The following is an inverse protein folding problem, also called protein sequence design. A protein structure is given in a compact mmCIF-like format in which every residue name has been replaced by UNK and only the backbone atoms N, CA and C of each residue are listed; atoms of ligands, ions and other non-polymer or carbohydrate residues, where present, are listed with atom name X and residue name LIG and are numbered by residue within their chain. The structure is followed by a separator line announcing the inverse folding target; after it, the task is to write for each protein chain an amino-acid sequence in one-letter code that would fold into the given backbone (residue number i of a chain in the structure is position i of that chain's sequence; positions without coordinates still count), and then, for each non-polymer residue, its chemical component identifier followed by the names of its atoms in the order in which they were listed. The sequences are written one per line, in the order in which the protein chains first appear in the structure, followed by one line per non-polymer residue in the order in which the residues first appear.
data_IF_875040095463
#
_entry.id   IF_875040095463
#
_cell.length_a   1.000
_cell.length_b   1.000
_cell.length_c   1.000
_cell.angle_alpha   90.00
_cell.angle_beta   90.00
_cell.angle_gamma   90.00
#
_symmetry.space_group_name_H-M   'P 1'
#
loop_
_entity.id
_entity.type
_entity.pdbx_description
1 polymer ?
#
# COMPACT_ATOMS: atom_id res chain seq x y z
N UNK A 1 0.67 15.27 -23.03
CA UNK A 1 1.90 14.08 -22.64
C UNK A 1 2.95 14.30 -21.88
N UNK A 2 3.36 15.16 -21.01
CA UNK A 2 4.07 15.82 -19.99
C UNK A 2 3.84 14.81 -18.96
N UNK A 3 3.05 14.62 -18.58
CA UNK A 3 2.03 13.59 -16.92
C UNK A 3 3.05 12.86 -16.66
N UNK A 4 3.10 12.06 -17.50
CA UNK A 4 3.50 10.66 -17.12
C UNK A 4 5.21 10.45 -16.86
N UNK A 5 6.16 11.19 -17.29
CA UNK A 5 7.59 10.93 -16.98
C UNK A 5 7.83 11.88 -15.58
N UNK A 6 6.96 12.49 -14.87
CA UNK A 6 7.11 13.15 -13.73
C UNK A 6 6.44 12.00 -12.94
N UNK A 7 5.87 11.20 -12.70
CA UNK A 7 5.26 10.15 -11.69
C UNK A 7 6.05 9.17 -11.48
N UNK A 8 6.69 8.59 -12.48
CA UNK A 8 7.81 7.38 -12.51
C UNK A 8 8.64 7.68 -11.81
N UNK A 9 9.61 8.90 -12.25
CA UNK A 9 10.57 9.69 -11.54
C UNK A 9 9.81 9.81 -9.77
N UNK A 10 9.48 9.81 -9.51
CA UNK A 10 8.97 10.31 -8.22
C UNK A 10 8.68 9.35 -7.42
N UNK A 11 7.81 8.02 -8.06
CA UNK A 11 7.76 6.80 -7.52
C UNK A 11 8.69 6.27 -7.23
N UNK A 12 9.81 6.23 -8.10
CA UNK A 12 11.51 5.46 -7.83
C UNK A 12 12.35 5.81 -6.82
N UNK A 13 12.02 7.17 -6.32
CA UNK A 13 12.91 8.32 -5.56
C UNK A 13 12.01 7.60 -4.11
N UNK A 14 10.29 7.91 -4.10
CA UNK A 14 10.10 7.54 -2.90
C UNK A 14 10.15 5.94 -2.39
N UNK A 15 10.17 5.02 -3.55
CA UNK A 15 10.71 3.53 -2.85
C UNK A 15 12.03 3.37 -2.50
N UNK A 16 12.96 4.56 -3.24
CA UNK A 16 14.41 3.93 -3.29
C UNK A 16 14.23 4.88 -1.06
N UNK A 17 13.78 5.83 -1.06
CA UNK A 17 13.91 6.29 0.57
C UNK A 17 12.78 5.53 1.07
N UNK A 18 11.56 5.05 1.05
CA UNK A 18 11.45 3.94 1.34
C UNK A 18 12.23 2.70 2.35
N UNK A 19 13.20 2.12 1.34
CA UNK A 19 14.24 0.87 1.08
C UNK A 19 15.13 1.53 2.38
N UNK A 20 15.66 2.67 1.96
CA UNK A 20 16.84 3.48 2.79
C UNK A 20 16.44 3.96 4.49
N UNK A 21 15.09 4.17 4.59
CA UNK A 21 14.07 4.48 5.65
C UNK A 21 13.75 3.01 6.60
N UNK A 22 14.28 2.14 5.93
CA UNK A 22 13.77 0.48 6.65
C UNK A 22 12.25 0.60 6.89
N UNK A 23 11.40 0.64 5.67
CA UNK A 23 9.96 0.72 5.72
C UNK A 23 9.35 -0.61 5.56
N UNK A 24 9.11 -1.39 5.82
CA UNK A 24 8.27 -2.34 6.11
C UNK A 24 7.23 -3.00 4.76
N UNK A 25 7.61 -3.54 3.97
CA UNK A 25 6.36 -4.01 2.62
C UNK A 25 4.79 -3.24 2.79
N UNK A 26 4.69 -3.61 3.89
CA UNK A 26 3.18 -3.42 3.97
C UNK A 26 3.08 -1.70 3.98
N UNK A 27 3.98 -1.15 4.69
CA UNK A 27 4.00 0.98 4.48
C UNK A 27 4.16 0.68 3.38
N UNK A 28 5.09 0.13 1.91
CA UNK A 28 5.27 0.12 1.20
C UNK A 28 4.15 0.11 0.10
N UNK A 29 3.24 -0.64 0.43
CA UNK A 29 2.12 -1.28 -0.27
C UNK A 29 0.91 -0.16 0.40
N UNK A 30 1.32 0.06 1.41
CA UNK A 30 -0.40 1.38 1.72
C UNK A 30 0.34 2.71 0.82
N UNK A 31 1.60 3.20 0.79
CA UNK A 31 2.00 4.53 0.51
C UNK A 31 1.42 4.20 -1.43
N UNK A 32 1.73 3.10 -1.99
CA UNK A 32 1.64 2.82 -3.17
C UNK A 32 -0.41 3.33 -3.50
N UNK A 33 -1.01 2.72 -2.61
CA UNK A 33 -2.34 2.50 -2.69
C UNK A 33 -2.64 4.00 -2.37
N UNK A 34 -2.21 4.67 -1.25
CA UNK A 34 -2.41 6.17 -1.02
C UNK A 34 -2.03 7.22 -1.97
N UNK A 35 -1.05 6.87 -2.84
CA UNK A 35 -0.45 7.76 -3.88
C UNK A 35 -1.70 7.21 -5.36
N UNK A 36 -1.71 6.27 -5.12
CA UNK A 36 -2.48 5.75 -6.67
C UNK A 36 -4.10 6.87 -6.42
N UNK A 37 -4.70 7.05 -5.22
CA UNK A 37 -5.50 7.37 -4.74
C UNK A 37 -5.54 8.71 -5.09
N UNK A 38 -4.17 9.37 -4.06
CA UNK A 38 -3.81 10.79 -3.66
C UNK A 38 -2.24 11.26 -3.94
N UNK A 39 -2.85 11.82 -5.43
CA UNK A 39 -0.87 12.08 -5.72
C UNK A 39 -0.09 13.54 -4.84
N UNK A 40 -1.16 13.68 -4.20
CA UNK A 40 -0.10 14.28 -3.17
C UNK A 40 -0.37 14.11 -1.81
N UNK A 41 1.17 12.75 -1.81
CA UNK A 41 1.43 11.98 -0.39
C UNK A 41 2.92 12.17 -1.18
N UNK A 42 3.64 12.14 0.26
CA UNK A 42 5.13 12.10 0.49
C UNK A 42 5.33 11.36 1.83
N UNK A 43 6.96 10.64 1.43
CA UNK A 43 7.39 10.04 2.67
C UNK A 43 8.35 10.82 3.54
N UNK A 44 8.11 10.94 4.98
CA UNK A 44 9.03 12.30 5.96
C UNK A 44 9.54 10.81 7.08
N UNK A 45 10.46 10.28 6.27
CA UNK A 45 11.59 9.26 7.22
C UNK A 45 10.59 7.93 7.43
N UNK A 46 9.85 7.23 7.79
CA UNK A 46 9.26 6.42 8.34
C UNK A 46 7.35 6.46 8.08
N UNK A 47 7.39 7.98 8.01
CA UNK A 47 6.06 8.37 7.96
C UNK A 47 5.46 8.86 6.53
N UNK A 48 4.32 8.58 6.28
CA UNK A 48 3.54 8.70 4.71
C UNK A 48 2.40 10.18 5.37
N UNK A 49 3.24 11.32 4.46
CA UNK A 49 2.42 12.40 4.67
C UNK A 49 1.63 12.89 3.35
N UNK A 50 0.11 13.10 3.38
CA UNK A 50 -0.87 13.31 2.81
C UNK A 50 -1.32 14.15 3.11
N UNK A 51 -1.17 14.95 1.90
CA UNK A 51 -1.97 16.78 1.54
C UNK A 51 -0.77 17.79 3.05
N UNK A 52 0.02 17.01 3.11
CA UNK A 52 0.24 17.94 4.40
C UNK A 52 -0.20 18.63 5.83
N UNK A 53 -1.21 17.24 5.61
CA UNK A 53 -2.69 17.25 6.59
C UNK A 53 -2.90 16.51 7.49
N UNK A 54 -1.95 15.06 6.83
CA UNK A 54 -2.52 13.67 7.37
C UNK A 54 -1.22 13.28 7.43
N UNK A 55 -0.69 12.71 8.67
CA UNK A 55 0.61 12.23 8.50
C UNK A 55 0.16 10.62 9.13
N UNK A 56 0.98 9.34 8.59
CA UNK A 56 0.80 7.98 8.82
C UNK A 56 1.89 7.16 9.21
N UNK A 57 1.77 7.03 10.69
CA UNK A 57 3.43 6.54 11.29
C UNK A 57 3.08 4.88 11.25
N UNK A 58 4.24 4.63 11.19
CA UNK A 58 3.97 2.62 11.82
C UNK A 58 3.61 2.69 12.95
N UNK A 59 3.01 1.79 13.05
CA UNK A 59 2.48 0.31 12.36
C UNK A 59 1.87 0.36 11.09
N UNK A 60 1.17 2.00 11.03
CA UNK A 60 0.29 2.54 9.72
C UNK A 60 -1.00 1.32 9.50
N UNK A 61 -1.24 1.60 10.65
CA UNK A 61 -2.67 1.51 10.93
C UNK A 61 -3.52 2.73 10.93
N UNK A 62 -5.21 2.08 10.91
CA UNK A 62 -5.62 3.15 10.43
C UNK A 62 -6.54 4.64 11.75
N UNK A 63 -5.71 3.58 13.11
CA UNK A 63 -5.64 4.58 14.21
C UNK A 63 -4.12 5.17 14.26
N UNK A 64 -2.91 5.02 13.61
CA UNK A 64 -1.80 5.68 13.27
C UNK A 64 -1.91 6.90 12.49
N UNK A 65 -3.13 6.86 12.03
CA UNK A 65 -3.34 8.02 11.33
C UNK A 65 -3.79 9.33 11.86
N UNK A 66 -2.40 10.09 12.18
CA UNK A 66 -3.02 11.40 12.81
C UNK A 66 -3.26 12.48 11.81
N UNK A 67 -4.00 13.20 11.88
CA UNK A 67 -3.94 14.97 10.92
C UNK A 67 -5.15 16.05 11.46
N UNK A 68 -5.15 16.55 10.53
CA UNK A 68 -6.39 17.32 10.93
C UNK A 68 -7.64 16.90 10.64
N UNK A 69 -8.36 17.29 11.50
CA UNK A 69 -9.92 16.44 11.78
C UNK A 69 -10.38 17.31 10.38
N UNK A 70 -11.13 16.10 9.51
CA UNK A 70 -11.74 16.53 8.42
C UNK A 70 -11.92 15.49 7.17
N UNK A 71 -12.47 15.65 6.11
CA UNK A 71 -12.40 15.01 4.92
C UNK A 71 -11.26 14.01 4.28
N UNK A 72 -10.03 14.74 4.65
CA UNK A 72 -8.90 14.32 4.47
C UNK A 72 -8.69 13.16 5.47
N UNK A 73 -9.16 13.07 6.76
CA UNK A 73 -8.52 12.31 7.78
C UNK A 73 -9.28 11.17 7.22
N UNK A 74 -10.58 11.88 7.24
CA UNK A 74 -11.74 10.38 7.15
C UNK A 74 -11.49 9.53 5.16
N UNK A 75 -10.86 10.38 4.84
CA UNK A 75 -10.94 9.99 3.90
C UNK A 75 -9.73 8.58 3.46
N UNK A 76 -8.39 9.21 4.37
CA UNK A 76 -6.98 8.33 4.20
C UNK A 76 -7.68 7.17 4.90
N UNK A 77 -8.19 7.26 6.30
CA UNK A 77 -8.58 5.89 6.94
C UNK A 77 -9.15 5.39 6.45
N UNK A 78 -10.34 5.46 5.74
CA UNK A 78 -11.08 4.47 4.37
C UNK A 78 -10.42 3.81 2.94
N UNK A 79 -9.07 4.48 2.96
CA UNK A 79 -8.13 3.85 1.95
C UNK A 79 -7.08 3.01 2.87
N UNK A 80 -6.55 3.21 4.05
CA UNK A 80 -5.93 2.57 4.94
C UNK A 80 -6.62 0.80 5.08
N UNK A 81 -8.27 1.44 5.45
CA UNK A 81 -9.25 0.35 5.78
C UNK A 81 -9.54 -1.08 4.31
N UNK A 82 -9.33 -0.22 3.02
CA UNK A 82 -9.81 -0.99 2.04
C UNK A 82 -8.24 -1.70 1.80
N UNK A 83 -6.90 -1.09 1.83
CA UNK A 83 -5.84 -1.74 1.68
C UNK A 83 -5.52 -3.30 2.54
N UNK A 84 -5.33 -2.72 3.71
CA UNK A 84 -5.89 -3.45 4.47
C UNK A 84 -6.90 -5.32 4.27
N UNK A 85 -7.95 -5.05 4.06
CA UNK A 85 -9.23 -5.85 3.40
C UNK A 85 -8.59 -6.64 2.13
N UNK A 86 -7.58 -5.42 1.01
CA UNK A 86 -7.40 -6.48 -0.01
C UNK A 86 -6.43 -6.82 -0.34
N UNK A 87 -5.44 -6.69 0.73
CA UNK A 87 -4.27 -7.47 0.59
C UNK A 87 -4.56 -8.86 1.34
N UNK A 88 -5.71 -9.04 2.56
CA UNK A 88 -6.02 -9.92 3.05
C UNK A 88 -6.48 -11.09 2.11
N UNK A 89 -7.71 -10.25 1.11
CA UNK A 89 -8.32 -10.89 0.32
C UNK A 89 -7.16 -11.89 -1.05
N UNK A 90 -6.59 -11.12 -1.26
CA UNK A 90 -5.36 -11.54 -2.23
C UNK A 90 -4.76 -12.50 -1.66
N UNK A 91 -4.21 -12.35 -0.40
CA UNK A 91 -3.39 -13.29 -0.03
C UNK A 91 -4.32 -14.83 0.08
N UNK A 92 -5.81 -14.62 0.22
CA UNK A 92 -6.42 -15.86 0.58
C UNK A 92 -6.44 -16.28 -0.92
N UNK A 93 -6.84 -15.64 -1.96
CA UNK A 93 -6.85 -15.95 -3.55
C UNK A 93 -5.32 -16.64 -3.81
N UNK A 94 -4.44 -16.02 -3.60
CA UNK A 94 -3.02 -17.37 -3.91
C UNK A 94 -3.12 -18.47 -3.09
N UNK A 95 -3.09 -18.42 -1.64
CA UNK A 95 -3.37 -19.24 -1.13
C UNK A 95 -4.28 -20.72 -1.99
N UNK A 96 -5.54 -20.10 -2.21
CA UNK A 96 -6.62 -21.18 -2.88
C UNK A 96 -5.68 -21.26 -4.26
N UNK A 97 -5.16 -21.01 -5.23
CA UNK A 97 -5.00 -21.45 -6.37
C UNK A 97 -3.54 -22.40 -6.01
N UNK A 98 -2.76 -22.34 -5.15
CA UNK A 98 -1.47 -22.82 -4.98
C UNK A 98 -2.14 -24.54 -4.21
N UNK A 99 -3.02 -24.77 -4.17
CA UNK A 99 -3.75 -25.58 -3.38
C UNK A 99 -4.29 -27.17 -4.23
N UNK A 100 -4.31 -27.32 -5.24
CA UNK A 100 -4.67 -28.09 -6.26
C UNK A 100 -3.49 -29.57 -6.38
N UNK A 101 -3.75 -30.43 -5.48
CA UNK A 101 -3.73 -31.81 -5.23
C UNK A 101 -3.79 -32.39 -7.13
N UNK A 102 -2.27 -32.72 -7.47
CA UNK A 102 -2.64 -33.36 -8.55
C UNK A 102 -2.99 -34.51 -8.20
N UNK A 103 -4.26 -35.22 -8.71
CA UNK A 103 -5.00 -36.31 -8.75
C UNK A 103 -4.80 -37.26 -9.77
N UNK A 104 -3.96 -37.42 -11.03
CA UNK A 104 -4.64 -37.85 -12.20
C UNK A 104 -3.13 -38.51 -12.81
N UNK A 105 -2.76 -39.61 -12.23
CA UNK A 105 -1.77 -40.27 -12.66
C UNK A 105 -2.05 -41.92 -12.33
N UNK A 106 -3.18 -42.90 -12.17
CA UNK A 106 -2.96 -44.00 -12.17
C UNK A 106 -4.12 -44.21 -12.93
N UNK A 107 -4.24 -44.50 -14.14
CA UNK A 107 -4.65 -45.41 -15.44
C UNK A 107 -3.58 -45.84 -16.81
N UNK A 108 -2.79 -46.79 -15.64
CA UNK A 108 -1.72 -47.70 -16.84
C UNK A 108 -1.76 -49.13 -15.91
N UNK A 109 -2.69 -50.14 -15.90
CA UNK A 109 -2.65 -51.45 -15.50
C UNK A 109 -3.47 -52.08 -15.75
#
# INVERSE_FOLDING_TARGET
LASKARTEKEEKLSQAYAISAGVSLEGQQLFQTIHKTIKDCKWQEKNIVVMEEVVITPPYQVENCKGKEGSALSHVRKIVEKHFRDVESQKILQRSQAQQPQKEAALSS
#
